data_IF_227192513765
#
_entry.id   IF_227192513765
#
_cell.length_a   1.000
_cell.length_b   1.000
_cell.length_c   1.000
_cell.angle_alpha   90.00
_cell.angle_beta   90.00
_cell.angle_gamma   90.00
#
_symmetry.space_group_name_H-M   'P 1'
#
loop_
_entity.id
_entity.type
_entity.pdbx_description
1 polymer ?
#
# COMPACT_ATOMS: atom_id res chain seq x y z
N UNK A 1 6.95 -12.69 -25.10
CA UNK A 1 7.48 -11.58 -25.19
C UNK A 1 7.78 -10.36 -24.27
N UNK A 2 8.69 -10.02 -23.72
CA UNK A 2 9.01 -9.55 -22.81
C UNK A 2 8.25 -7.86 -22.30
N UNK A 3 7.14 -7.90 -21.84
CA UNK A 3 6.63 -6.63 -21.62
C UNK A 3 7.26 -5.43 -21.81
N UNK A 4 7.33 -4.55 -22.48
CA UNK A 4 8.07 -3.09 -22.18
C UNK A 4 7.42 -2.39 -20.98
N UNK A 5 7.86 -2.47 -19.32
CA UNK A 5 7.62 -1.45 -18.23
C UNK A 5 7.37 -0.50 -19.28
N UNK A 6 6.90 0.76 -19.18
CA UNK A 6 6.70 2.22 -19.52
C UNK A 6 6.48 2.96 -18.39
N UNK A 7 5.17 2.66 -17.87
CA UNK A 7 4.36 3.21 -16.96
C UNK A 7 4.22 2.45 -15.87
N UNK A 8 4.69 3.15 -14.46
CA UNK A 8 4.12 1.86 -12.86
C UNK A 8 3.30 3.02 -12.35
N UNK A 9 2.59 2.11 -11.49
CA UNK A 9 1.39 2.28 -10.55
C UNK A 9 1.94 1.93 -9.16
N UNK A 10 2.40 2.67 -8.12
CA UNK A 10 2.51 2.38 -6.72
C UNK A 10 1.58 3.17 -5.41
N UNK A 11 1.39 2.14 -4.79
CA UNK A 11 0.14 2.45 -3.81
C UNK A 11 0.55 2.45 -2.00
N UNK A 12 1.15 3.63 -1.52
CA UNK A 12 1.87 4.01 -0.54
C UNK A 12 0.27 2.60 0.82
N UNK A 13 1.27 1.98 1.43
CA UNK A 13 0.49 1.97 3.27
C UNK A 13 0.03 2.91 4.06
N UNK A 14 -0.69 2.44 4.59
CA UNK A 14 -1.26 3.79 5.84
C UNK A 14 -2.27 3.25 6.52
N UNK A 15 -2.68 1.62 6.50
CA UNK A 15 -4.28 1.01 6.85
C UNK A 15 -5.25 1.70 7.10
N UNK A 16 -6.18 2.25 7.59
CA UNK A 16 -7.36 2.96 7.09
C UNK A 16 -7.24 4.04 6.28
N UNK A 17 -6.08 5.14 6.53
CA UNK A 17 -5.71 5.95 5.56
C UNK A 17 -5.49 5.40 3.92
N UNK A 18 -5.45 4.22 3.80
CA UNK A 18 -5.94 3.63 2.84
C UNK A 18 -7.22 3.68 1.76
N UNK A 19 -8.15 4.25 2.83
CA UNK A 19 -9.25 4.96 2.43
C UNK A 19 -9.28 5.88 1.35
N UNK A 20 -8.71 6.63 0.88
CA UNK A 20 -8.49 7.64 0.16
C UNK A 20 -7.63 7.08 -1.46
N UNK A 21 -6.76 6.02 -1.09
CA UNK A 21 -6.01 5.04 -2.17
C UNK A 21 -7.70 4.22 -2.82
N UNK A 22 -8.36 4.11 -2.38
CA UNK A 22 -9.48 3.32 -2.67
C UNK A 22 -10.78 4.33 -3.92
N UNK A 23 -10.52 5.58 -2.92
CA UNK A 23 -11.61 6.47 -3.93
C UNK A 23 -10.33 6.92 -5.01
N UNK A 24 -9.18 6.98 -4.90
CA UNK A 24 -8.25 7.21 -5.67
C UNK A 24 -8.36 6.30 -7.33
N UNK A 25 -8.27 5.24 -6.84
CA UNK A 25 -8.41 4.22 -7.76
C UNK A 25 -9.76 3.68 -8.24
N UNK A 26 -11.25 3.93 -7.63
CA UNK A 26 -11.84 3.96 -8.09
C UNK A 26 -12.38 5.08 -8.57
N UNK A 27 -12.30 6.25 -9.13
CA UNK A 27 -11.98 7.25 -9.77
C UNK A 27 -11.38 6.53 -11.31
N UNK A 28 -10.17 6.00 -10.93
CA UNK A 28 -9.47 5.71 -12.07
C UNK A 28 -10.48 4.66 -13.01
N UNK A 29 -11.24 3.49 -12.23
CA UNK A 29 -11.88 2.43 -12.53
C UNK A 29 -13.34 3.25 -14.02
N UNK A 30 -13.72 4.26 -12.80
CA UNK A 30 -14.81 5.12 -13.49
C UNK A 30 -14.57 5.53 -14.47
N UNK A 31 -13.40 6.05 -14.83
CA UNK A 31 -12.78 6.23 -16.39
C UNK A 31 -12.58 5.01 -16.91
N UNK A 32 -11.88 4.66 -16.72
CA UNK A 32 -11.63 3.29 -17.59
C UNK A 32 -10.03 3.32 -17.62
N UNK A 33 -9.29 4.35 -16.74
CA UNK A 33 -8.06 4.66 -16.41
C UNK A 33 -6.89 3.48 -15.98
N UNK A 34 -6.18 2.91 -17.22
CA UNK A 34 -5.48 1.77 -16.55
C UNK A 34 -4.21 1.79 -18.02
N UNK A 35 -3.53 2.64 -17.70
CA UNK A 35 -2.34 2.72 -18.45
C UNK A 35 -0.84 2.41 -17.92
N UNK A 36 -1.26 1.33 -16.91
CA UNK A 36 -0.09 1.17 -16.06
C UNK A 36 0.55 -0.41 -16.37
N UNK A 37 1.53 -0.46 -16.76
CA UNK A 37 2.23 -1.75 -17.15
C UNK A 37 2.62 -3.01 -15.95
N UNK A 38 3.08 -1.93 -14.92
CA UNK A 38 3.73 -2.49 -13.60
C UNK A 38 2.59 -2.01 -12.61
N UNK A 39 2.02 -2.64 -11.43
CA UNK A 39 1.62 -2.34 -10.02
C UNK A 39 2.32 -2.79 -9.22
N UNK A 40 2.47 -1.82 -8.10
CA UNK A 40 3.21 -2.16 -6.61
C UNK A 40 2.66 -1.48 -5.78
N UNK A 41 2.14 -2.55 -4.51
CA UNK A 41 1.53 -2.06 -3.35
C UNK A 41 2.12 -2.37 -2.34
N UNK A 42 2.13 -1.20 -1.22
CA UNK A 42 2.27 -1.62 0.04
C UNK A 42 1.13 -2.09 1.15
N UNK A 43 1.24 -3.27 1.66
CA UNK A 43 0.05 -2.93 3.04
C UNK A 43 -1.35 -2.82 2.25
N UNK A 44 -2.08 -1.72 3.04
CA UNK A 44 -3.61 -1.34 2.07
C UNK A 44 -3.14 -0.91 1.45
N UNK A 45 -2.03 -0.16 0.64
CA UNK A 45 -1.94 -0.35 -0.79
C UNK A 45 -1.99 -1.35 -1.75
N UNK A 46 -1.43 -2.05 -1.68
CA UNK A 46 -1.31 -3.40 -2.44
C UNK A 46 -2.92 -3.99 -2.41
N UNK A 47 -3.54 -4.22 -1.42
CA UNK A 47 -4.80 -4.45 -0.92
C UNK A 47 -5.65 -3.49 -2.36
N UNK A 48 -5.80 -2.63 -1.90
CA UNK A 48 -6.25 -1.71 -2.92
C UNK A 48 -6.25 -1.90 -4.58
N UNK A 49 -4.65 -2.17 -4.72
CA UNK A 49 -4.33 -2.21 -6.28
C UNK A 49 -4.95 -3.78 -6.95
N UNK A 50 -4.86 -4.29 -5.47
CA UNK A 50 -6.06 -6.19 -5.92
C UNK A 50 -7.17 -5.57 -6.35
N UNK A 51 -7.74 -4.90 -6.12
CA UNK A 51 -9.41 -4.30 -6.30
C UNK A 51 -9.07 -3.94 -7.54
N UNK A 52 -8.13 -2.81 -7.98
CA UNK A 52 -8.24 -2.00 -9.03
C UNK A 52 -7.82 -3.02 -10.48
N UNK A 53 -6.78 -3.97 -10.25
CA UNK A 53 -6.61 -4.87 -10.80
C UNK A 53 -7.54 -5.69 -11.34
N UNK A 54 -8.90 -6.11 -10.38
CA UNK A 54 -9.29 -7.05 -10.43
C UNK A 54 -10.37 -6.56 -11.02
N UNK A 55 -10.29 -5.41 -11.34
CA UNK A 55 -12.03 -4.17 -11.58
C UNK A 55 -13.18 -3.98 -10.30
N UNK A 56 -12.48 -4.20 -9.32
CA UNK A 56 -13.77 -4.87 -8.18
C UNK A 56 -13.67 -3.06 -7.67
N UNK A 57 -14.81 -2.16 -8.37
CA UNK A 57 -15.09 -0.89 -8.18
C UNK A 57 -15.42 -0.85 -6.55
N UNK A 58 -15.39 0.15 -5.66
CA UNK A 58 -16.11 -0.13 -4.19
C UNK A 58 -15.85 -1.04 -3.54
N UNK A 59 -14.99 -2.04 -4.14
CA UNK A 59 -14.58 -2.94 -2.84
C UNK A 59 -13.57 -3.08 -1.92
N UNK A 60 -12.80 -2.16 -2.18
CA UNK A 60 -11.69 -1.65 -1.00
C UNK A 60 -12.18 -0.82 -0.30
N UNK A 61 -13.18 0.04 -0.93
CA UNK A 61 -13.75 1.17 0.20
C UNK A 61 -14.16 0.21 1.51
N UNK A 62 -15.00 -0.77 0.90
CA UNK A 62 -16.15 -1.96 1.64
C UNK A 62 -15.72 -2.56 2.68
N UNK A 63 -14.38 -2.96 1.93
CA UNK A 63 -13.79 -3.94 3.11
C UNK A 63 -12.83 -2.95 4.00
N UNK A 64 -12.21 -1.48 3.61
CA UNK A 64 -12.24 -1.24 4.99
C UNK A 64 -13.16 -0.73 5.94
N UNK A 65 -14.14 0.04 5.59
CA UNK A 65 -15.16 0.63 6.02
C UNK A 65 -15.82 -0.08 7.20
N UNK A 66 -16.18 -1.70 6.43
CA UNK A 66 -16.60 -2.63 7.49
C UNK A 66 -16.09 -3.58 8.42
N UNK A 67 -14.72 -3.88 7.50
CA UNK A 67 -13.87 -5.05 8.33
C UNK A 67 -12.97 -4.45 9.12
N UNK A 68 -12.29 -3.33 8.75
CA UNK A 68 -11.25 -2.73 9.48
C UNK A 68 -11.52 -2.32 11.11
N UNK A 69 -13.01 -1.58 10.83
CA UNK A 69 -13.53 -0.80 12.05
C UNK A 69 -14.48 -2.03 12.81
N UNK A 70 -14.15 -3.55 12.58
CA UNK A 70 -14.88 -4.05 13.72
C UNK A 70 -13.76 -4.69 14.54
N UNK A 71 -14.50 -4.39 16.00
CA UNK A 71 -13.98 -4.90 17.36
C UNK A 71 -13.44 -6.35 17.27
N UNK A 72 -13.33 -7.40 15.95
CA UNK A 72 -13.04 -8.41 16.25
C UNK A 72 -12.14 -8.70 15.26
N UNK A 73 -11.83 -7.30 14.30
CA UNK A 73 -10.25 -7.06 13.14
C UNK A 73 -9.30 -5.95 14.60
N UNK A 74 -9.88 -5.24 14.73
CA UNK A 74 -9.12 -4.27 15.98
C UNK A 74 -9.37 -4.45 17.57
N UNK A 75 -8.92 -5.20 18.20
CA UNK A 75 -8.79 -5.38 20.01
C UNK A 75 -7.45 -4.64 20.33
N UNK A 76 -7.55 -3.45 20.35
CA UNK A 76 -6.46 -2.25 21.25
C UNK A 76 -6.20 -3.13 22.88
N UNK A 77 -6.92 -3.55 23.39
CA UNK A 77 -6.54 -4.35 24.53
C UNK A 77 -5.75 -5.48 24.94
N UNK A 78 -5.60 -6.20 23.74
CA UNK A 78 -4.26 -7.12 23.44
C UNK A 78 -3.10 -6.44 23.00
N UNK A 79 -2.66 -5.51 23.10
CA UNK A 79 -1.57 -5.24 23.40
C UNK A 79 -1.07 -5.37 24.76
N UNK A 80 -1.81 -5.44 25.92
CA UNK A 80 -0.96 -5.15 27.29
C UNK A 80 -1.36 -7.13 27.57
N UNK A 81 -1.84 -7.40 26.79
CA UNK A 81 -1.94 -9.08 26.95
C UNK A 81 -0.80 -9.75 26.23
N UNK A 82 0.06 -9.22 25.10
CA UNK A 82 0.96 -9.70 24.62
C UNK A 82 0.35 -9.91 23.21
N UNK A 83 -0.36 -9.94 23.03
CA UNK A 83 -1.51 -10.84 22.10
C UNK A 83 -1.66 -9.66 20.59
N UNK A 84 -2.06 -10.33 19.54
CA UNK A 84 -2.37 -9.77 18.50
C UNK A 84 -3.51 -8.22 18.46
N UNK A 85 -3.16 -7.68 18.11
CA UNK A 85 -4.02 -5.84 18.06
C UNK A 85 -4.95 -6.15 16.67
N UNK A 86 -4.37 -6.62 16.27
CA UNK A 86 -5.15 -6.36 14.71
C UNK A 86 -5.22 -8.02 14.04
N UNK A 87 -6.25 -8.83 13.52
CA UNK A 87 -6.91 -10.28 13.58
C UNK A 87 -6.99 -10.03 11.59
N UNK A 88 -5.58 -10.42 11.32
CA UNK A 88 -5.71 -10.29 9.73
C UNK A 88 -5.73 -12.22 9.34
N UNK A 89 -5.60 -13.21 10.56
CA UNK A 89 -6.63 -14.03 9.84
C UNK A 89 -7.66 -14.10 9.95
N UNK A 90 -8.50 -13.52 10.58
CA UNK A 90 -9.59 -12.91 10.80
C UNK A 90 -10.49 -12.13 9.21
N UNK A 91 -9.51 -10.86 9.22
CA UNK A 91 -9.57 -10.21 8.02
C UNK A 91 -9.59 -11.16 6.93
N UNK A 92 -8.56 -11.79 6.63
CA UNK A 92 -7.91 -12.84 4.91
C UNK A 92 -9.37 -13.67 5.24
N UNK A 93 -9.72 -14.22 6.28
CA UNK A 93 -10.80 -15.31 6.39
C UNK A 93 -12.27 -14.70 5.41
N UNK A 94 -12.64 -13.35 5.95
CA UNK A 94 -13.58 -12.95 5.61
C UNK A 94 -13.68 -12.61 4.08
N UNK A 95 -12.63 -12.08 3.37
CA UNK A 95 -12.36 -11.30 2.61
C UNK A 95 -12.37 -13.02 1.26
N UNK A 96 -11.74 -13.87 1.91
CA UNK A 96 -11.66 -15.46 1.25
C UNK A 96 -13.60 -15.98 1.03
N UNK A 97 -14.33 -16.08 2.36
CA UNK A 97 -14.81 -16.90 1.94
C UNK A 97 -16.72 -15.96 2.70
N UNK A 98 -16.35 -15.34 3.08
CA UNK A 98 -17.82 -14.47 3.60
C UNK A 98 -18.48 -13.66 1.86
N UNK A 99 -19.58 -14.36 2.11
CA UNK A 99 -20.31 -13.65 0.61
C UNK A 99 -20.65 -12.61 0.60
N UNK A 100 -20.63 -11.61 1.40
CA UNK A 100 -20.84 -10.20 1.75
C UNK A 100 -19.62 -9.03 1.53
N UNK A 101 -18.99 -9.44 1.79
CA UNK A 101 -17.23 -8.78 1.43
C UNK A 101 -16.36 -9.53 0.95
N UNK A 102 -16.73 -10.46 0.15
CA UNK A 102 -15.93 -11.72 -0.59
C UNK A 102 -15.45 -11.13 -1.79
N UNK A 103 -13.73 -11.00 -1.86
CA UNK A 103 -13.20 -10.49 -3.16
C UNK A 103 -14.15 -10.66 -4.31
N UNK A 104 -14.16 -10.10 -5.37
CA UNK A 104 -14.79 -10.32 -6.61
C UNK A 104 -13.20 -11.74 -7.85
N UNK A 105 -13.70 -12.45 -7.09
CA UNK A 105 -12.64 -13.25 -7.52
C UNK A 105 -13.14 -14.18 -8.65
N UNK A 106 -12.73 -13.05 -9.97
CA UNK A 106 -12.83 -13.73 -11.47
C UNK A 106 -11.22 -13.83 -12.57
N UNK A 107 -10.92 -14.92 -11.78
CA UNK A 107 -9.76 -15.23 -12.42
C UNK A 107 -8.98 -14.20 -13.37
N UNK A 108 -9.90 -14.30 -14.57
CA UNK A 108 -9.59 -13.46 -15.95
C UNK A 108 -8.90 -12.08 -15.02
N UNK A 109 -9.49 -11.67 -14.20
CA UNK A 109 -8.97 -10.25 -14.14
C UNK A 109 -7.33 -9.92 -13.30
N UNK A 110 -7.17 -10.66 -12.65
CA UNK A 110 -5.88 -10.42 -11.68
C UNK A 110 -5.09 -12.03 -11.86
N UNK A 111 -4.41 -12.34 -13.31
CA UNK A 111 -3.58 -12.74 -13.51
C UNK A 111 -2.06 -12.38 -13.37
N UNK A 112 -0.84 -13.51 -14.01
CA UNK A 112 0.34 -13.09 -13.77
C UNK A 112 0.56 -11.60 -14.63
N UNK A 113 -0.11 -11.63 -15.86
CA UNK A 113 0.62 -11.06 -16.94
C UNK A 113 0.00 -9.66 -16.28
N UNK A 114 -0.94 -9.46 -15.43
CA UNK A 114 -0.84 -8.22 -14.61
C UNK A 114 -0.09 -7.57 -14.52
N UNK A 115 0.89 -8.06 -13.86
CA UNK A 115 2.39 -7.57 -13.34
C UNK A 115 2.23 -6.57 -11.55
N UNK A 116 1.06 -7.34 -11.06
CA UNK A 116 0.85 -6.84 -9.56
C UNK A 116 2.00 -7.28 -8.40
N UNK A 117 2.47 -6.63 -7.93
CA UNK A 117 3.40 -7.12 -6.62
C UNK A 117 2.64 -6.32 -5.46
N UNK A 118 3.22 -7.42 -4.42
CA UNK A 118 3.04 -6.69 -3.15
C UNK A 118 3.91 -6.66 -2.80
N UNK A 119 4.73 -5.84 -2.08
CA UNK A 119 5.40 -5.73 -0.94
C UNK A 119 5.71 -6.18 0.51
N UNK A 120 7.01 -7.15 0.51
CA UNK A 120 6.89 -7.86 1.94
C UNK A 120 8.28 -7.70 2.34
N UNK A 121 8.50 -7.56 3.80
CA UNK A 121 9.70 -7.26 4.37
C UNK A 121 10.28 -8.60 4.98
N UNK A 122 11.36 -8.99 4.66
CA UNK A 122 12.04 -9.96 5.19
C UNK A 122 12.35 -9.75 6.49
N UNK A 123 11.74 -10.77 7.95
CA UNK A 123 11.61 -10.96 9.09
C UNK A 123 12.92 -10.36 9.85
N UNK A 124 14.10 -11.30 9.26
CA UNK A 124 15.17 -10.85 10.02
C UNK A 124 15.98 -9.87 9.29
N UNK A 125 16.31 -9.89 8.03
CA UNK A 125 17.02 -8.62 7.39
C UNK A 125 16.99 -7.25 6.86
N UNK A 126 15.32 -6.95 6.75
CA UNK A 126 14.40 -6.16 6.72
C UNK A 126 14.63 -5.67 5.09
N UNK A 127 15.51 -6.44 4.23
CA UNK A 127 15.44 -6.19 2.79
C UNK A 127 13.95 -6.93 2.06
N UNK A 128 13.40 -5.79 1.36
CA UNK A 128 12.42 -5.98 0.68
C UNK A 128 12.07 -7.56 -0.54
N UNK A 129 11.09 -7.96 -0.29
CA UNK A 129 10.42 -8.71 -1.10
C UNK A 129 9.41 -8.58 -1.88
N UNK A 130 9.53 -8.56 -3.25
CA UNK A 130 8.00 -8.24 -4.18
C UNK A 130 7.47 -9.04 -4.58
N UNK A 131 6.81 -9.47 -3.83
CA UNK A 131 5.68 -11.02 -4.65
C UNK A 131 4.87 -10.36 -5.64
N UNK A 132 5.16 -11.62 -6.71
CA UNK A 132 4.85 -11.20 -7.67
C UNK A 132 3.28 -11.54 -7.44
N UNK A 133 2.14 -11.21 -7.68
CA UNK A 133 0.30 -11.63 -6.97
C UNK A 133 0.10 -11.36 -8.44
N UNK A 134 -1.31 -12.91 -8.07
CA UNK A 134 -2.46 -13.06 -8.93
C UNK A 134 -3.41 -13.88 -8.27
N UNK A 135 -4.49 -13.85 -9.02
CA UNK A 135 -5.57 -14.51 -8.17
C UNK A 135 -5.47 -16.11 -6.86
N UNK A 136 -4.56 -16.61 -7.48
CA UNK A 136 -4.29 -17.78 -6.75
C UNK A 136 -3.38 -17.82 -5.28
N UNK A 137 -2.67 -16.72 -5.63
CA UNK A 137 -1.61 -16.40 -4.14
C UNK A 137 -1.98 -15.01 -3.84
N UNK A 138 -2.84 -14.32 -3.96
CA UNK A 138 -3.00 -13.06 -3.68
C UNK A 138 -3.51 -12.82 -2.02
N UNK A 139 -3.95 -13.48 -1.12
CA UNK A 139 -4.78 -13.49 0.35
C UNK A 139 -3.39 -13.92 0.98
N UNK A 140 -2.43 -14.54 0.33
CA UNK A 140 -1.22 -15.09 0.93
C UNK A 140 -0.25 -13.65 0.74
N UNK A 141 -0.02 -13.47 -0.61
CA UNK A 141 1.13 -12.25 -0.54
C UNK A 141 0.61 -10.78 0.39
N UNK A 142 -1.06 -10.42 0.22
CA UNK A 142 -1.34 -9.64 0.59
C UNK A 142 -1.24 -9.28 2.35
N UNK A 143 -1.72 -10.57 2.72
CA UNK A 143 -1.21 -10.65 4.35
C UNK A 143 -0.03 -10.67 4.83
N UNK A 144 0.78 -10.98 4.13
CA UNK A 144 2.30 -11.02 4.13
C UNK A 144 2.64 -9.47 4.24
N UNK A 145 2.22 -8.67 3.44
CA UNK A 145 2.50 -7.35 3.00
C UNK A 145 1.75 -6.05 3.85
N UNK A 146 0.85 -6.93 4.81
CA UNK A 146 0.11 -6.35 5.71
C UNK A 146 0.29 -6.48 7.45
N UNK A 147 1.21 -7.36 7.31
CA UNK A 147 1.38 -7.74 8.59
C UNK A 147 2.45 -7.05 9.87
N UNK A 148 2.18 -6.05 10.04
CA UNK A 148 2.49 -4.77 10.93
C UNK A 148 3.61 -5.44 12.15
N UNK A 149 4.98 -5.49 11.99
CA UNK A 149 4.79 -5.28 13.62
C UNK A 149 4.30 -5.01 14.65
N UNK A 150 4.58 -6.17 16.10
CA UNK A 150 3.67 -5.44 17.18
C UNK A 150 2.25 -5.72 17.02
N UNK A 151 1.93 -5.53 16.22
CA UNK A 151 0.12 -5.84 15.96
C UNK A 151 -0.10 -7.09 15.45
N UNK A 152 0.39 -7.24 14.53
CA UNK A 152 0.38 -9.29 14.40
C UNK A 152 1.70 -9.63 14.62
N UNK A 153 1.60 -10.24 15.68
CA UNK A 153 3.23 -10.99 16.11
C UNK A 153 3.84 -11.96 15.28
N UNK A 154 2.92 -12.80 14.95
CA UNK A 154 3.02 -14.30 13.97
C UNK A 154 4.09 -14.19 12.88
N UNK A 155 4.04 -12.79 12.28
CA UNK A 155 4.22 -12.65 10.73
C UNK A 155 3.39 -13.64 9.87
N UNK A 156 4.31 -13.67 8.65
CA UNK A 156 3.56 -14.54 7.62
C UNK A 156 4.57 -15.50 6.95
N UNK A 157 4.54 -16.76 6.89
CA UNK A 157 5.41 -17.26 6.11
C UNK A 157 5.13 -17.81 4.75
N UNK A 158 5.97 -16.74 3.87
CA UNK A 158 5.54 -16.68 2.27
C UNK A 158 6.68 -17.75 1.82
N UNK A 159 6.73 -18.86 0.86
CA UNK A 159 8.25 -19.55 0.25
C UNK A 159 9.42 -19.47 1.31
N UNK A 160 8.35 -20.35 2.46
CA UNK A 160 10.09 -20.89 3.55
C UNK A 160 10.40 -19.78 4.31
N UNK A 161 10.22 -18.12 3.65
CA UNK A 161 10.59 -17.27 4.58
C UNK A 161 9.57 -16.79 5.38
N UNK A 162 10.26 -15.63 6.55
CA UNK A 162 9.11 -15.27 7.55
C UNK A 162 9.45 -13.52 6.89
N UNK A 163 7.87 -13.26 6.83
CA UNK A 163 7.80 -11.88 5.86
C UNK A 163 6.90 -11.19 7.08
N UNK A 164 7.18 -10.04 6.81
CA UNK A 164 6.26 -8.84 7.45
C UNK A 164 5.52 -7.38 6.79
N UNK A 165 4.98 -6.63 7.51
CA UNK A 165 4.69 -5.31 6.50
C UNK A 165 5.80 -4.94 5.38
N UNK A 166 5.31 -4.87 4.06
CA UNK A 166 6.38 -4.50 3.17
C UNK A 166 6.99 -2.81 3.84
N UNK A 167 6.22 -2.30 4.66
CA UNK A 167 6.36 -0.73 4.72
C UNK A 167 7.68 -0.31 5.98
N UNK A 168 7.98 -1.54 6.24
CA UNK A 168 9.55 -1.72 6.51
C UNK A 168 10.73 -1.09 5.75
N UNK A 169 11.04 -2.35 4.74
CA UNK A 169 11.83 -2.17 3.93
C UNK A 169 11.95 -1.11 2.53
N UNK A 170 10.29 -0.99 2.18
CA UNK A 170 10.39 -0.35 1.38
C UNK A 170 9.05 0.32 1.05
N UNK A 171 8.35 1.31 1.39
CA UNK A 171 7.31 1.91 1.96
C UNK A 171 6.77 2.59 0.83
N UNK A 172 7.96 3.05 -0.47
CA UNK A 172 7.83 3.55 -1.75
C UNK A 172 8.21 3.30 -2.48
N UNK A 173 8.15 1.81 -3.13
CA UNK A 173 9.22 1.57 -4.26
C UNK A 173 9.27 2.19 -5.66
N UNK A 174 9.30 3.37 -5.68
CA UNK A 174 9.47 4.16 -7.17
C UNK A 174 11.26 4.00 -7.46
N UNK A 175 12.29 3.99 -6.62
CA UNK A 175 13.61 3.18 -7.40
C UNK A 175 13.89 1.50 -8.10
N UNK A 176 12.66 0.68 -7.54
CA UNK A 176 12.74 -0.70 -7.65
C UNK A 176 11.84 -0.68 -9.15
N UNK A 177 10.89 0.32 -8.91
CA UNK A 177 9.90 0.36 -10.51
C UNK A 177 10.46 0.93 -11.40
N UNK A 178 11.59 1.86 -11.05
CA UNK A 178 12.40 2.66 -12.13
C UNK A 178 13.58 1.12 -12.65
N UNK A 179 14.04 0.52 -11.77
CA UNK A 179 14.69 -0.44 -12.14
C UNK A 179 14.20 -1.90 -13.01
N UNK A 180 12.88 -2.02 -13.09
CA UNK A 180 12.22 -2.71 -13.97
C UNK A 180 11.75 -1.50 -15.41
N UNK A 181 12.36 -0.53 -15.35
CA UNK A 181 12.53 -0.09 -16.51
C UNK A 181 11.55 0.93 -16.61
N UNK A 182 10.32 1.47 -15.76
CA UNK A 182 9.18 2.25 -15.43
C UNK A 182 10.01 3.81 -15.93
N UNK A 183 9.33 4.57 -16.71
CA UNK A 183 9.72 6.06 -17.22
C UNK A 183 8.78 6.73 -16.61
N UNK A 184 7.40 6.73 -16.42
CA UNK A 184 6.56 7.43 -15.62
C UNK A 184 6.07 6.57 -14.50
N UNK A 185 6.57 7.16 -13.35
CA UNK A 185 6.25 6.57 -12.30
C UNK A 185 4.45 7.59 -11.45
N UNK A 186 3.37 6.83 -11.26
CA UNK A 186 2.69 7.32 -10.47
C UNK A 186 2.61 6.76 -8.98
N UNK A 187 2.44 7.29 -8.21
CA UNK A 187 2.97 7.61 -6.54
C UNK A 187 1.54 7.91 -6.02
N UNK A 188 0.44 6.89 -5.74
CA UNK A 188 -0.98 6.96 -4.60
C UNK A 188 0.16 7.24 -3.15
N UNK A 189 -0.02 8.37 -2.68
CA UNK A 189 -0.16 8.75 -1.40
C UNK A 189 -0.62 8.68 -0.05
N UNK A 190 -0.69 8.53 0.76
CA UNK A 190 -1.75 8.58 2.26
C UNK A 190 -1.55 9.68 2.98
N UNK A 191 -0.48 10.39 2.61
CA UNK A 191 0.02 11.78 3.56
C UNK A 191 0.46 12.62 2.25
N UNK A 192 0.24 13.87 2.62
CA UNK A 192 0.52 14.82 1.57
C UNK A 192 1.79 15.11 0.75
N UNK A 193 1.74 15.50 -0.17
CA UNK A 193 2.86 15.45 -1.16
C UNK A 193 3.89 16.01 -0.50
N UNK A 194 4.17 17.30 0.34
CA UNK A 194 5.40 17.96 1.18
C UNK A 194 5.80 16.76 2.13
N UNK A 195 4.92 15.80 2.61
CA UNK A 195 5.48 15.05 3.69
C UNK A 195 6.11 14.43 3.70
N UNK A 196 7.31 14.63 4.59
CA UNK A 196 9.14 13.37 4.36
C UNK A 196 8.42 12.33 5.28
N UNK A 197 7.41 11.47 6.05
CA UNK A 197 6.74 10.57 6.27
C UNK A 197 7.67 10.63 7.91
N UNK A 198 7.92 12.08 8.38
CA UNK A 198 8.46 11.88 9.54
C UNK A 198 7.39 11.72 10.80
N UNK A 199 7.05 11.19 11.57
CA UNK A 199 6.49 11.37 12.77
C UNK A 199 6.98 12.28 14.04
N UNK A 200 6.52 13.71 14.22
CA UNK A 200 7.61 14.20 14.88
C UNK A 200 6.89 14.08 16.41
N UNK A 201 6.06 12.73 16.59
CA UNK A 201 5.35 12.32 18.15
C UNK A 201 6.16 11.20 18.39
N UNK A 202 7.00 10.25 17.36
CA UNK A 202 7.85 9.28 17.59
C UNK A 202 9.32 9.53 18.20
N UNK A 203 9.57 10.79 17.34
CA UNK A 203 10.82 11.23 17.87
C UNK A 203 10.64 12.16 18.91
N UNK A 204 9.55 12.48 19.66
CA UNK A 204 9.46 12.93 21.25
C UNK A 204 8.98 12.18 22.12
N UNK A 205 8.93 10.43 21.60
CA UNK A 205 9.02 9.73 22.93
C UNK A 205 10.28 8.81 22.66
N UNK A 206 10.95 9.07 21.46
CA UNK A 206 12.38 8.08 21.64
C UNK A 206 12.91 8.04 23.08
N UNK A 207 12.75 9.33 23.98
CA UNK A 207 13.60 9.29 25.60
C UNK A 207 12.89 8.61 26.17
N UNK A 208 11.28 8.70 26.20
CA UNK A 208 10.78 7.77 27.05
C UNK A 208 11.01 6.31 26.92
N UNK A 209 10.53 6.12 25.56
CA UNK A 209 11.03 4.47 24.97
C UNK A 209 11.77 3.75 25.30
N UNK A 210 13.34 4.44 25.17
CA UNK A 210 14.22 4.21 25.55
C UNK A 210 14.49 3.32 27.47
N UNK A 211 13.54 4.03 27.87
CA UNK A 211 13.27 4.10 29.13
C UNK A 211 12.70 3.06 29.80
N UNK A 212 11.75 2.64 28.64
CA UNK A 212 10.56 1.79 29.04
C UNK A 212 10.94 0.06 28.33
N UNK A 213 12.43 -0.28 28.16
CA UNK A 213 12.89 -1.31 27.88
C UNK A 213 11.86 -1.99 26.46
N UNK A 214 11.26 -1.53 25.97
CA UNK A 214 11.00 -1.25 24.59
C UNK A 214 11.73 -1.60 23.28
N UNK A 215 11.64 -3.48 22.71
CA UNK A 215 12.46 -4.16 22.28
C UNK A 215 13.40 -3.33 20.89
N UNK A 216 15.44 -3.53 21.20
CA UNK A 216 16.05 -2.84 20.50
C UNK A 216 15.16 -3.10 18.91
N UNK A 217 14.89 -4.14 18.44
CA UNK A 217 14.32 -4.51 17.17
C UNK A 217 12.99 -3.47 16.60
N UNK A 218 12.31 -3.19 17.70
CA UNK A 218 11.76 -1.94 17.14
C UNK A 218 11.90 -1.17 16.41
N UNK A 219 13.16 -0.23 17.50
CA UNK A 219 13.58 1.19 16.86
C UNK A 219 14.40 0.15 15.61
N UNK A 220 15.03 -0.58 15.74
CA UNK A 220 15.51 -0.76 14.11
C UNK A 220 14.71 -0.79 12.89
N UNK A 221 13.65 -1.77 13.43
CA UNK A 221 12.29 -1.36 12.19
C UNK A 221 11.87 -0.19 12.17
N UNK A 222 12.19 0.49 12.62
CA UNK A 222 11.68 2.01 13.23
C UNK A 222 12.88 2.98 12.19
N UNK A 223 13.62 2.98 12.26
CA UNK A 223 14.91 3.58 11.58
C UNK A 223 14.85 3.03 10.43
N UNK A 224 15.04 1.59 10.16
CA UNK A 224 14.83 1.26 8.92
C UNK A 224 13.99 1.97 7.71
N UNK A 225 12.76 1.82 8.18
CA UNK A 225 11.48 2.63 7.74
C UNK A 225 11.94 3.99 7.43
N UNK A 226 12.21 5.28 8.82
CA UNK A 226 12.17 6.13 7.90
C UNK A 226 13.52 6.27 7.33
N UNK A 227 14.75 5.84 7.06
CA UNK A 227 15.53 5.82 6.16
C UNK A 227 15.49 5.69 4.45
N UNK A 228 14.40 4.53 4.49
CA UNK A 228 13.46 3.64 3.21
C UNK A 228 12.76 4.84 2.79
N UNK A 229 11.89 5.38 3.75
CA UNK A 229 10.49 6.89 3.45
C UNK A 229 11.58 7.33 2.47
N UNK A 230 12.82 8.32 3.78
CA UNK A 230 13.28 9.48 3.22
C UNK A 230 14.24 9.28 1.77
N UNK A 231 14.66 7.87 1.53
CA UNK A 231 15.29 8.03 0.12
C UNK A 231 14.46 7.88 -1.26
N UNK A 232 13.28 7.02 -0.80
CA UNK A 232 12.14 7.30 -1.51
C UNK A 232 11.68 8.62 -1.29
N UNK A 233 11.07 9.15 -0.99
CA UNK A 233 11.13 10.82 -1.35
C UNK A 233 11.98 11.75 -1.78
N UNK A 234 13.04 11.58 -1.60
CA UNK A 234 14.56 12.17 -2.42
C UNK A 234 14.30 11.33 -4.19
N UNK A 235 14.23 9.80 -4.24
CA UNK A 235 14.17 9.78 -5.79
C UNK A 235 12.81 10.72 -6.32
N UNK A 236 11.94 10.46 -5.69
CA UNK A 236 10.30 11.37 -6.05
C UNK A 236 11.02 12.79 -6.44
N UNK A 237 11.81 13.81 -5.50
CA UNK A 237 12.23 14.93 -5.89
C UNK A 237 13.21 15.59 -6.98
N UNK A 238 14.03 14.27 -7.00
CA UNK A 238 14.69 14.58 -7.72
C UNK A 238 15.21 13.61 -8.26
N UNK A 239 14.49 12.78 -9.59
CA UNK A 239 14.08 11.52 -10.22
C UNK A 239 15.46 11.80 -11.41
N UNK A 240 15.68 10.47 -11.48
CA UNK A 240 16.94 10.24 -13.08
C UNK A 240 16.49 10.99 -14.34
N UNK A 241 17.14 11.07 -15.33
CA UNK A 241 17.00 11.84 -16.26
C UNK A 241 16.11 11.12 -17.26
N UNK A 242 15.09 11.51 -17.84
CA UNK A 242 13.68 10.86 -18.84
C UNK A 242 12.78 10.00 -17.65
N UNK A 243 12.66 10.08 -15.99
CA UNK A 243 11.81 10.00 -14.87
C UNK A 243 10.79 11.20 -14.62
N UNK A 244 9.64 10.40 -15.13
CA UNK A 244 8.29 11.36 -14.83
C UNK A 244 8.16 10.56 -13.49
N UNK A 245 7.82 11.49 -12.19
CA UNK A 245 7.54 10.95 -10.70
C UNK A 245 6.07 11.85 -10.68
N UNK A 246 5.00 11.20 -11.22
CA UNK A 246 3.37 11.88 -10.65
C UNK A 246 3.22 11.49 -9.45
N UNK A 247 2.88 12.66 -8.00
CA UNK A 247 2.21 12.41 -7.05
C UNK A 247 0.88 12.53 -6.66
N UNK A 248 -0.21 11.78 -6.34
CA UNK A 248 -1.29 11.89 -6.10
C UNK A 248 -1.79 11.58 -5.16
N UNK A 249 -1.39 12.86 -4.04
CA UNK A 249 -1.34 13.15 -2.51
C UNK A 249 -2.91 13.61 -2.10
N UNK A 250 -2.92 13.27 -0.71
CA UNK A 250 -4.15 14.46 -0.42
C UNK A 250 -4.02 15.62 -0.33
N UNK A 251 -4.97 16.68 -0.33
CA UNK A 251 -4.90 18.25 -0.85
C UNK A 251 -4.58 19.04 0.76
N UNK A 252 -4.71 17.92 1.88
CA UNK A 252 -4.75 18.11 3.07
C UNK A 252 -4.84 16.88 3.87
N UNK A 253 -4.26 17.02 5.47
CA UNK A 253 -4.11 16.21 6.08
C UNK A 253 -5.32 15.12 6.10
N UNK A 254 -5.20 13.76 6.15
CA UNK A 254 -6.28 12.95 6.11
C UNK A 254 -6.77 12.71 7.60
N UNK A 255 -8.19 12.94 7.89
CA UNK A 255 -8.85 12.77 8.99
C UNK A 255 -8.76 11.10 9.58
N UNK A 256 -9.16 10.36 8.62
CA UNK A 256 -8.83 8.82 8.88
C UNK A 256 -7.18 8.71 9.54
N UNK A 257 -7.11 7.84 10.44
CA UNK A 257 -5.84 7.33 11.19
C UNK A 257 -5.93 6.11 10.57
N UNK A 258 -4.53 5.78 11.18
CA UNK A 258 -3.54 3.58 10.61
C UNK A 258 -4.86 2.95 11.23
N UNK A 259 -5.44 3.24 12.31
CA UNK A 259 -6.78 2.20 12.92
C UNK A 259 -7.44 3.27 13.96
N UNK A 260 -8.89 2.44 14.05
CA UNK A 260 -9.82 3.71 15.07
C UNK A 260 -10.32 4.78 14.31
N UNK A 261 -10.29 4.81 12.82
CA UNK A 261 -11.31 6.24 12.31
C UNK A 261 -12.69 5.69 12.40
N UNK A 262 -13.44 6.48 12.29
CA UNK A 262 -15.20 6.70 12.17
C UNK A 262 -15.24 6.56 10.70
N UNK A 263 -16.55 6.15 10.49
CA UNK A 263 -16.96 5.93 9.38
C UNK A 263 -16.86 7.21 8.50
N UNK A 264 -17.53 8.61 9.27
CA UNK A 264 -17.89 9.76 8.72
C UNK A 264 -16.42 9.99 8.34
N UNK A 265 -15.28 9.85 8.93
CA UNK A 265 -13.70 10.39 8.64
C UNK A 265 -12.82 9.50 7.50
N UNK A 266 -13.33 8.43 7.30
CA UNK A 266 -13.29 7.55 6.54
C UNK A 266 -13.97 7.85 4.86
N UNK A 267 -15.26 8.16 4.53
CA UNK A 267 -16.07 8.46 3.57
C UNK A 267 -15.70 9.79 3.12
N UNK A 268 -15.19 10.94 4.04
CA UNK A 268 -14.56 12.17 3.71
C UNK A 268 -13.18 12.20 3.31
N UNK A 269 -12.38 10.94 4.00
CA UNK A 269 -11.48 11.00 2.78
C UNK A 269 -11.15 10.09 1.25
N UNK A 270 -12.23 8.94 1.49
CA UNK A 270 -12.75 8.59 0.55
C UNK A 270 -13.23 9.67 -1.07
N UNK A 271 -13.79 10.34 -0.61
CA UNK A 271 -14.54 11.45 -1.33
C UNK A 271 -13.28 12.24 -1.80
N UNK A 272 -12.17 12.51 -0.87
CA UNK A 272 -11.36 13.57 -1.33
C UNK A 272 -10.05 12.34 -2.29
N UNK A 273 -9.94 11.60 -1.93
CA UNK A 273 -9.31 10.96 -2.94
C UNK A 273 -9.87 10.28 -4.44
N UNK A 274 -11.22 10.27 -4.08
CA UNK A 274 -11.90 10.17 -5.42
C UNK A 274 -12.06 11.29 -6.54
N UNK A 275 -12.25 12.46 -5.51
CA UNK A 275 -11.93 13.86 -6.05
C UNK A 275 -10.62 14.32 -6.97
N UNK A 276 -9.40 13.76 -5.86
CA UNK A 276 -8.35 13.93 -6.61
C UNK A 276 -7.76 12.95 -7.65
N UNK A 277 -8.23 11.72 -7.47
CA UNK A 277 -8.45 10.88 -8.43
C UNK A 277 -8.88 11.32 -9.85
N UNK A 278 -10.00 11.56 -9.96
CA UNK A 278 -10.50 12.73 -10.83
C UNK A 278 -9.75 13.74 -12.08
N UNK A 279 -9.28 14.31 -10.88
CA UNK A 279 -8.26 16.22 -11.23
C UNK A 279 -6.83 14.67 -11.83
N UNK A 280 -6.59 13.87 -11.64
CA UNK A 280 -5.23 13.11 -12.00
C UNK A 280 -5.55 12.37 -13.36
N UNK A 281 -6.92 11.72 -13.61
CA UNK A 281 -7.14 11.45 -15.03
C UNK A 281 -7.45 12.36 -15.96
N UNK A 282 -8.06 13.72 -15.58
CA UNK A 282 -8.08 15.10 -16.22
C UNK A 282 -6.74 15.38 -17.22
N UNK A 283 -5.63 15.29 -16.25
CA UNK A 283 -4.40 15.85 -16.31
C UNK A 283 -3.44 15.07 -17.19
N UNK A 284 -4.11 13.91 -17.41
CA UNK A 284 -3.18 12.97 -17.85
C UNK A 284 -3.04 13.22 -19.22
N UNK A 285 -2.20 13.45 -19.85
CA UNK A 285 -2.05 13.43 -21.44
C UNK A 285 -1.08 11.72 -22.29
N UNK A 286 -1.97 11.44 -22.81
CA UNK A 286 -1.65 10.08 -23.68
C UNK A 286 -0.02 10.29 -24.34
N UNK A 287 0.96 9.63 -23.80
CA UNK A 287 2.74 9.90 -24.37
C UNK A 287 2.28 9.62 -25.67
N UNK A 288 3.03 10.78 -26.44
CA UNK A 288 3.23 10.26 -27.78
C UNK A 288 4.14 9.20 -28.18
N UNK A 289 3.79 8.21 -29.03
CA UNK A 289 4.43 7.00 -29.85
C UNK A 289 5.54 7.60 -29.77
N UNK A 290 6.84 7.02 -29.37
CA UNK A 290 8.05 7.72 -30.22
C UNK A 290 8.00 6.68 -31.87
N UNK A 291 8.58 7.42 -32.74
CA UNK A 291 8.95 6.86 -33.94
C UNK A 291 9.40 5.53 -34.16
N UNK A 292 9.30 4.80 -34.69
CA UNK A 292 9.92 3.75 -34.52
C UNK A 292 11.45 3.65 -35.59
N UNK A 293 12.50 2.72 -34.58
CA UNK A 293 13.89 2.97 -35.28
C UNK A 293 13.91 2.37 -36.76
N UNK A 294 14.44 3.28 -37.47
CA UNK A 294 13.97 2.49 -38.96
C UNK A 294 15.50 2.13 -38.95
#
# INVERSE_FOLDING_TARGET
MTTHIRSALIAEGGGQKGIFTAGVLDAFLEKKFAPFDLKVGVSAGAQNLAAYCARARQYAQTAIEHLTTEQQFFRPARFFTGGNVIDLDWYFHQVEHNGKVRFPTEPNNLTPESNFYAVASHYDSFEPHYLHTWHENMFAHLKASSAIPFLYRPGVKVEGHGMMDGGVADPLPVRWAHEKGAKTIWVIRTVEAHDDGKMPVLERLKPIMRRINQSPRMFEIYHHYQQRYAEAVEFMRSPPEGVNVVQIAPTRPLQSMVLGSSIETLEEDYRLGFEVGLKAVNRWKEPEPQPEAV
#
